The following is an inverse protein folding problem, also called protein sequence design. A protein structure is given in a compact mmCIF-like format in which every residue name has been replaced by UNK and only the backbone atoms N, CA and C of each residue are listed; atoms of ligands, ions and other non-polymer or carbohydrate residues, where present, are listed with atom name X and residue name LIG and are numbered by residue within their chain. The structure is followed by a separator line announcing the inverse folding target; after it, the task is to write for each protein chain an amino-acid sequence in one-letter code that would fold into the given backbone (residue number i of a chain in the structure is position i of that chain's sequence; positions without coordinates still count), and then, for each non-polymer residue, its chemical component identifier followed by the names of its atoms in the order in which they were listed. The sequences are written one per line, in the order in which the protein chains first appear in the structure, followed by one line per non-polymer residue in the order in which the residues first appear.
data_IF_071606504383
#
_entry.id   IF_071606504383
#
_cell.length_a   1.000
_cell.length_b   1.000
_cell.length_c   1.000
_cell.angle_alpha   90.00
_cell.angle_beta   90.00
_cell.angle_gamma   90.00
#
_symmetry.space_group_name_H-M   'P 1'
#
loop_
_entity.id
_entity.type
_entity.pdbx_description
1 polymer ?
#
# COMPACT_ATOMS: atom_id res chain seq x y z
N UNK A 1 -26.79 12.35 -15.84
CA UNK A 1 -26.93 10.81 -15.19
C UNK A 1 -25.27 10.08 -15.05
N UNK A 2 -24.56 11.22 -15.41
CA UNK A 2 -23.33 10.48 -15.13
C UNK A 2 -22.66 11.42 -14.01
N UNK A 3 -22.67 12.86 -13.57
CA UNK A 3 -23.01 13.80 -12.49
C UNK A 3 -23.22 13.24 -10.85
N UNK A 4 -24.07 12.23 -11.23
CA UNK A 4 -24.56 11.78 -10.28
C UNK A 4 -23.56 10.49 -9.46
N UNK A 5 -22.73 9.30 -10.58
CA UNK A 5 -22.05 8.97 -10.07
C UNK A 5 -20.57 9.51 -9.57
N UNK A 6 -19.51 10.79 -9.68
CA UNK A 6 -18.78 11.75 -9.50
C UNK A 6 -18.43 11.49 -8.09
N UNK A 7 -17.31 11.99 -7.65
CA UNK A 7 -17.37 12.59 -6.22
C UNK A 7 -17.20 14.09 -6.41
N UNK A 8 -17.61 14.73 -5.47
CA UNK A 8 -18.02 16.01 -5.71
C UNK A 8 -16.75 16.93 -4.77
N UNK A 9 -16.05 18.22 -4.83
CA UNK A 9 -14.96 18.23 -4.40
C UNK A 9 -15.66 19.12 -3.24
N UNK A 10 -15.11 19.58 -1.68
CA UNK A 10 -15.40 19.60 -0.78
C UNK A 10 -14.09 20.61 -0.49
N UNK A 11 -14.06 22.23 -0.67
CA UNK A 11 -12.79 22.43 0.69
C UNK A 11 -12.35 22.53 2.09
N UNK A 12 -11.89 22.67 2.57
CA UNK A 12 -11.63 22.53 3.50
C UNK A 12 -12.34 23.37 4.92
N UNK A 13 -13.13 23.44 5.96
CA UNK A 13 -13.63 24.46 6.57
C UNK A 13 -12.44 25.50 7.23
N UNK A 14 -11.28 25.16 7.22
CA UNK A 14 -10.58 26.08 7.80
C UNK A 14 -9.32 26.45 6.88
N UNK A 15 -9.57 28.01 6.55
CA UNK A 15 -8.89 28.48 4.99
C UNK A 15 -7.19 28.55 5.42
N UNK A 16 -7.05 28.20 6.42
CA UNK A 16 -5.06 28.43 6.86
C UNK A 16 -4.46 26.91 6.73
N UNK A 17 -5.57 25.88 5.97
CA UNK A 17 -5.01 24.76 5.99
C UNK A 17 -5.02 24.61 4.24
N UNK A 18 -4.04 24.87 3.54
CA UNK A 18 -3.56 25.32 2.41
C UNK A 18 -2.58 24.40 1.63
N UNK A 19 -2.91 24.82 0.17
CA UNK A 19 -1.89 23.83 -0.58
C UNK A 19 -0.41 24.73 -0.68
N UNK A 20 0.90 23.95 -1.10
CA UNK A 20 1.60 24.31 -0.98
C UNK A 20 1.58 26.21 -2.00
N UNK A 21 0.91 26.49 -2.56
CA UNK A 21 0.61 27.93 -3.10
C UNK A 21 0.11 28.72 -2.33
N UNK A 22 -0.49 28.35 -1.35
CA UNK A 22 -1.34 28.69 -0.58
C UNK A 22 -3.10 28.88 -0.69
N UNK A 23 -3.30 28.67 -2.01
CA UNK A 23 -4.74 27.95 -2.39
C UNK A 23 -5.64 26.85 -1.79
N UNK A 24 -6.87 27.03 -1.02
CA UNK A 24 -7.30 25.91 -0.29
C UNK A 24 -7.08 24.41 -0.78
N UNK A 25 -6.84 23.88 0.28
CA UNK A 25 -6.89 22.60 0.27
C UNK A 25 -8.20 21.89 0.38
N UNK A 26 -8.55 20.82 -0.08
CA UNK A 26 -9.65 20.21 0.05
C UNK A 26 -9.74 18.62 -0.31
N UNK A 27 -10.75 18.15 -0.46
CA UNK A 27 -11.14 16.82 -0.84
C UNK A 27 -12.28 16.66 -1.65
N UNK A 28 -12.47 15.57 -1.93
CA UNK A 28 -13.77 15.12 -2.61
C UNK A 28 -14.33 13.99 -2.02
N UNK A 29 -15.70 14.38 -2.30
CA UNK A 29 -16.70 13.55 -1.32
C UNK A 29 -17.67 12.71 -2.03
N UNK A 30 -18.63 11.45 -2.32
CA UNK A 30 -19.40 10.78 -2.44
C UNK A 30 -19.69 10.10 -1.24
N UNK A 31 -21.32 10.35 -1.01
CA UNK A 31 -22.37 9.73 -0.04
C UNK A 31 -22.55 8.26 -0.53
N UNK A 32 -22.57 7.42 0.06
CA UNK A 32 -23.44 6.26 0.52
C UNK A 32 -24.85 6.25 0.88
N UNK A 33 -25.59 6.92 0.95
CA UNK A 33 -26.44 6.41 2.05
C UNK A 33 -26.50 5.14 2.80
N UNK A 34 -26.69 5.07 4.18
CA UNK A 34 -26.94 3.59 4.50
C UNK A 34 -25.87 3.29 5.21
N UNK A 35 -24.68 3.11 4.33
CA UNK A 35 -23.11 2.45 4.60
C UNK A 35 -22.52 3.64 5.54
N UNK A 36 -22.22 2.30 6.50
CA UNK A 36 -21.27 3.14 7.75
C UNK A 36 -19.40 2.52 7.72
N UNK A 37 -19.27 2.45 5.97
CA UNK A 37 -17.93 2.36 5.43
C UNK A 37 -17.58 3.28 5.40
N UNK A 38 -15.92 4.10 5.42
CA UNK A 38 -15.74 5.24 5.29
C UNK A 38 -14.58 4.82 4.20
N UNK A 39 -13.91 5.32 3.40
CA UNK A 39 -12.60 4.95 2.37
C UNK A 39 -12.11 6.58 2.43
N UNK A 40 -11.33 7.12 3.16
CA UNK A 40 -10.37 8.04 2.98
C UNK A 40 -8.91 7.58 2.15
N UNK A 41 -8.89 8.27 0.78
CA UNK A 41 -7.65 7.86 -0.33
C UNK A 41 -6.69 9.01 -0.17
N UNK A 42 -5.83 8.67 0.02
CA UNK A 42 -4.69 9.88 -0.16
C UNK A 42 -3.70 9.59 -1.58
N UNK A 43 -4.00 10.32 -2.48
CA UNK A 43 -3.31 10.78 -4.23
C UNK A 43 -1.78 10.46 -3.46
N UNK A 44 -1.19 9.85 -4.48
CA UNK A 44 0.57 10.55 -4.63
C UNK A 44 0.89 11.14 -5.59
N UNK A 45 2.25 11.09 -5.77
CA UNK A 45 2.86 11.84 -6.74
C UNK A 45 3.88 12.71 -6.25
N UNK A 46 5.12 11.59 -5.95
CA UNK A 46 6.54 12.12 -5.45
C UNK A 46 6.33 13.56 -4.10
N UNK A 47 7.38 14.16 -4.36
CA UNK A 47 7.48 15.24 -3.69
C UNK A 47 8.82 16.33 -4.06
N UNK A 48 9.05 17.54 -3.39
CA UNK A 48 9.94 18.31 -3.35
C UNK A 48 10.47 18.30 -2.07
N UNK A 49 11.62 18.66 -1.92
CA UNK A 49 12.77 18.73 -0.55
C UNK A 49 13.90 19.69 -0.57
N UNK A 50 13.63 21.15 -1.91
CA UNK A 50 14.49 21.95 -1.33
C UNK A 50 14.29 22.94 -2.51
N UNK A 51 14.87 23.99 -2.13
CA UNK A 51 14.19 25.61 -3.60
C UNK A 51 14.07 24.59 -4.74
N UNK A 52 15.03 24.30 -4.92
CA UNK A 52 15.10 23.72 -6.39
C UNK A 52 14.46 22.60 -6.88
N UNK A 53 14.63 21.42 -6.69
CA UNK A 53 13.36 20.81 -6.86
C UNK A 53 12.02 21.45 -6.33
N UNK A 54 11.56 21.90 -5.86
CA UNK A 54 10.39 22.45 -5.96
C UNK A 54 10.24 23.20 -6.49
N UNK A 55 10.75 24.53 -6.98
CA UNK A 55 10.22 25.48 -8.05
C UNK A 55 10.50 24.05 -9.39
N UNK A 56 11.22 23.40 -9.49
CA UNK A 56 11.23 22.63 -10.56
C UNK A 56 9.69 21.70 -10.68
N UNK A 57 9.09 21.48 -9.44
CA UNK A 57 7.69 20.95 -9.66
C UNK A 57 6.06 21.96 -9.76
N UNK A 58 6.83 23.35 -9.29
CA UNK A 58 6.07 23.75 -9.85
C UNK A 58 5.96 24.47 -11.14
N UNK A 59 7.05 24.52 -12.03
CA UNK A 59 6.58 24.80 -13.13
C UNK A 59 6.20 23.28 -14.05
N UNK A 60 7.08 22.19 -13.55
CA UNK A 60 6.55 21.12 -14.23
C UNK A 60 4.85 20.17 -14.25
N UNK A 61 4.62 20.02 -12.81
CA UNK A 61 3.54 19.32 -11.83
C UNK A 61 2.88 20.34 -11.05
N UNK A 62 2.70 21.72 -11.77
CA UNK A 62 1.90 22.48 -11.06
C UNK A 62 0.48 22.08 -9.81
N UNK A 63 -0.18 20.69 -11.40
CA UNK A 63 -1.36 20.64 -10.31
C UNK A 63 -1.36 19.69 -9.26
N UNK A 64 0.16 19.34 -8.54
CA UNK A 64 -0.01 18.36 -7.25
C UNK A 64 0.37 19.90 -6.30
N UNK A 65 0.43 20.76 -7.03
CA UNK A 65 1.05 21.99 -5.73
C UNK A 65 0.13 22.96 -5.74
N UNK A 66 -1.48 23.14 -5.96
CA UNK A 66 -2.33 24.31 -6.14
C UNK A 66 -3.68 23.65 -6.06
N UNK A 67 -4.84 24.15 -5.34
CA UNK A 67 -6.28 23.93 -5.89
C UNK A 67 -7.23 24.68 -6.89
N UNK A 68 -6.28 25.73 -7.26
CA UNK A 68 -7.09 26.28 -8.34
C UNK A 68 -7.96 25.93 -9.72
N UNK A 69 -7.25 24.73 -10.12
CA UNK A 69 -7.48 24.06 -11.08
C UNK A 69 -8.25 22.82 -10.98
N UNK A 70 -9.03 22.96 -9.74
CA UNK A 70 -9.44 21.44 -9.26
C UNK A 70 -11.12 21.37 -10.19
N UNK A 71 -11.55 20.41 -11.02
CA UNK A 71 -12.58 20.32 -11.35
C UNK A 71 -13.56 20.38 -10.30
N UNK A 72 -15.17 20.57 -10.20
CA UNK A 72 -15.43 20.60 -9.43
C UNK A 72 -16.07 18.67 -9.15
N UNK A 73 -16.09 18.23 -10.02
CA UNK A 73 -16.23 16.64 -9.62
C UNK A 73 -14.96 16.03 -10.16
N UNK A 74 -14.83 14.82 -9.24
CA UNK A 74 -14.16 13.70 -9.95
C UNK A 74 -14.42 12.39 -9.75
N UNK A 75 -13.72 11.61 -10.43
CA UNK A 75 -14.23 10.11 -10.63
C UNK A 75 -12.63 8.99 -10.45
N UNK A 76 -12.85 8.44 -9.85
CA UNK A 76 -11.30 7.29 -9.89
C UNK A 76 -11.84 5.75 -9.97
N UNK A 77 -10.98 5.01 -10.38
CA UNK A 77 -11.49 3.49 -10.22
C UNK A 77 -10.89 2.88 -9.03
N UNK A 78 -10.86 1.66 -9.70
CA UNK A 78 -10.48 0.77 -8.38
C UNK A 78 -10.88 0.21 -7.32
N UNK A 79 -10.72 0.75 -6.22
CA UNK A 79 -11.47 0.68 -4.25
C UNK A 79 -12.40 1.93 -4.63
N UNK A 80 -12.14 2.96 -5.13
CA UNK A 80 -12.88 4.16 -5.45
C UNK A 80 -14.32 4.36 -6.61
N UNK A 81 -14.27 3.06 -7.33
CA UNK A 81 -15.41 2.50 -8.15
C UNK A 81 -16.49 2.36 -7.31
N UNK A 82 -17.57 2.94 -8.12
CA UNK A 82 -18.94 3.04 -7.65
C UNK A 82 -19.65 1.57 -8.32
N UNK A 83 -19.03 0.76 -9.30
CA UNK A 83 -19.41 -0.35 -10.36
C UNK A 83 -18.88 -1.56 -9.50
N UNK A 84 -19.51 -2.47 -9.40
CA UNK A 84 -19.70 -3.74 -8.53
C UNK A 84 -18.75 -4.64 -9.10
N UNK A 85 -18.89 -4.43 -10.81
CA UNK A 85 -17.75 -5.54 -11.00
C UNK A 85 -16.44 -5.09 -11.03
N UNK A 86 -16.07 -3.64 -10.85
CA UNK A 86 -14.74 -3.72 -10.35
C UNK A 86 -14.25 -3.23 -9.19
N UNK A 87 -15.41 -2.89 -8.33
CA UNK A 87 -15.18 -2.73 -6.66
C UNK A 87 -16.07 -3.74 -5.76
N UNK A 88 -16.14 -5.12 -5.99
CA UNK A 88 -17.00 -5.97 -5.44
C UNK A 88 -17.27 -5.62 -4.02
N UNK A 89 -16.72 -5.19 -2.93
CA UNK A 89 -16.65 -5.50 -1.63
C UNK A 89 -16.99 -3.77 -1.21
N UNK A 90 -16.25 -2.77 -1.72
CA UNK A 90 -16.37 -1.76 -1.54
C UNK A 90 -17.31 -0.10 -2.16
N UNK A 91 -17.58 -1.39 -3.62
CA UNK A 91 -18.66 -0.22 -4.38
C UNK A 91 -19.71 0.51 -3.74
N UNK A 92 -20.36 0.42 -2.31
CA UNK A 92 -21.04 1.00 -1.72
C UNK A 92 -20.76 1.83 -0.22
N UNK A 93 -19.36 1.94 0.16
CA UNK A 93 -18.59 2.93 0.69
C UNK A 93 -18.89 4.28 0.64
N UNK A 94 -18.37 5.27 1.67
CA UNK A 94 -18.89 6.71 1.56
C UNK A 94 -17.10 6.44 0.93
N UNK A 95 -17.09 7.18 -0.22
CA UNK A 95 -15.82 7.28 -0.82
C UNK A 95 -14.85 8.59 -0.89
N UNK A 96 -13.78 8.65 -0.40
CA UNK A 96 -13.04 9.94 -0.01
C UNK A 96 -11.70 10.07 -0.90
N UNK A 97 -11.69 11.12 -1.60
CA UNK A 97 -10.52 11.37 -2.32
C UNK A 97 -9.76 12.55 -1.86
N UNK A 98 -8.59 12.80 -1.38
CA UNK A 98 -7.75 13.89 -1.07
C UNK A 98 -6.46 14.09 -1.96
N UNK A 99 -6.73 14.72 -2.96
CA UNK A 99 -5.93 15.36 -3.73
C UNK A 99 -4.53 15.88 -3.05
N UNK A 100 -3.56 15.63 -3.61
CA UNK A 100 -2.07 15.88 -3.20
C UNK A 100 -1.30 17.00 -3.61
N UNK A 101 -1.35 18.04 -3.02
CA UNK A 101 -1.14 19.39 -3.38
C UNK A 101 -0.09 20.01 -2.37
N UNK A 102 0.20 19.21 -1.44
CA UNK A 102 1.53 19.47 -0.15
C UNK A 102 2.77 19.26 -0.14
N UNK A 103 2.99 18.34 -1.67
CA UNK A 103 4.39 17.92 -1.80
C UNK A 103 5.62 17.45 -0.52
N UNK A 104 4.92 16.54 0.61
CA UNK A 104 5.19 16.19 1.75
C UNK A 104 5.28 14.89 2.05
N UNK A 105 4.99 14.44 1.03
CA UNK A 105 4.03 12.91 1.38
C UNK A 105 3.12 13.01 2.41
N UNK A 106 2.71 13.87 2.60
CA UNK A 106 1.38 14.16 3.90
C UNK A 106 2.12 14.03 5.05
N UNK A 107 3.29 14.32 5.26
CA UNK A 107 3.57 14.77 6.49
C UNK A 107 3.93 16.41 7.31
N UNK A 108 3.85 17.29 6.60
CA UNK A 108 4.36 18.25 6.88
C UNK A 108 3.27 18.89 7.75
N UNK A 109 3.75 20.23 8.93
CA UNK A 109 3.32 20.55 8.87
C UNK A 109 3.46 21.82 9.45
N UNK A 110 3.67 22.50 8.26
CA UNK A 110 4.81 24.34 7.93
C UNK A 110 3.53 24.94 7.50
N UNK A 111 2.85 25.93 8.56
CA UNK A 111 2.04 26.60 7.80
C UNK A 111 2.52 27.60 6.95
N UNK A 112 3.72 28.41 7.89
CA UNK A 112 3.95 29.57 7.07
C UNK A 112 4.83 29.33 5.94
N UNK A 113 4.98 30.00 4.77
CA UNK A 113 5.35 29.82 3.71
C UNK A 113 7.42 29.64 4.17
N UNK A 114 7.62 29.00 3.65
CA UNK A 114 9.22 28.08 3.59
C UNK A 114 9.95 29.94 3.11
N UNK A 115 11.08 30.34 3.74
CA UNK A 115 11.83 31.54 3.58
C UNK A 115 12.43 31.44 2.07
N UNK A 116 12.94 30.53 1.93
CA UNK A 116 13.51 29.91 0.04
C UNK A 116 12.70 29.67 -0.82
N UNK A 117 11.90 28.38 -0.62
CA UNK A 117 11.09 27.98 -1.24
C UNK A 117 9.96 28.44 -1.80
N UNK A 118 9.44 29.67 -0.85
CA UNK A 118 8.23 30.25 -0.67
C UNK A 118 6.67 29.29 -0.73
N UNK A 119 6.86 27.93 -0.01
CA UNK A 119 5.74 26.96 -0.55
C UNK A 119 5.66 26.70 0.85
N UNK A 120 4.17 26.64 1.36
CA UNK A 120 3.70 26.09 2.82
C UNK A 120 3.83 24.42 2.86
N UNK A 121 3.88 23.80 3.48
CA UNK A 121 4.24 22.06 3.73
C UNK A 121 2.55 21.69 4.49
N UNK A 122 1.72 21.43 4.58
CA UNK A 122 0.52 21.39 5.40
C UNK A 122 0.04 19.95 4.99
N UNK A 123 0.38 18.70 4.96
CA UNK A 123 -0.02 17.68 4.55
C UNK A 123 -0.92 16.78 5.57
N UNK A 124 0.17 16.97 6.94
CA UNK A 124 -0.62 16.22 7.66
C UNK A 124 -1.40 16.82 8.57
N UNK A 125 -1.20 18.47 8.53
CA UNK A 125 -2.53 19.22 8.65
C UNK A 125 -3.83 18.69 7.75
N UNK A 126 -3.79 18.86 6.54
CA UNK A 126 -4.72 18.11 5.54
C UNK A 126 -5.32 17.38 5.57
N UNK A 127 -4.77 15.78 6.23
CA UNK A 127 -5.12 14.90 6.74
C UNK A 127 -5.96 14.94 7.83
N UNK A 128 -5.44 15.35 8.74
CA UNK A 128 -6.46 16.06 10.07
C UNK A 128 -7.38 16.44 9.33
N UNK A 129 -7.92 17.77 8.89
CA UNK A 129 -8.84 18.69 8.91
C UNK A 129 -9.15 17.91 8.16
N UNK A 130 -9.50 17.17 6.57
CA UNK A 130 -10.38 16.32 6.46
C UNK A 130 -11.35 14.97 7.13
N UNK A 131 -10.61 14.63 8.25
CA UNK A 131 -11.22 13.98 8.92
C UNK A 131 -12.30 14.38 9.63
N UNK A 132 -11.91 15.69 10.30
CA UNK A 132 -12.60 16.55 11.05
C UNK A 132 -13.92 16.89 10.41
N UNK A 133 -13.70 17.68 9.14
CA UNK A 133 -14.48 18.16 7.77
C UNK A 133 -15.35 16.94 7.66
N UNK A 134 -15.12 15.80 7.93
CA UNK A 134 -15.97 14.01 7.59
C UNK A 134 -16.97 14.03 8.78
N UNK A 135 -16.89 14.33 9.92
CA UNK A 135 -17.51 13.93 11.12
C UNK A 135 -18.95 14.42 11.13
N UNK A 136 -19.00 15.67 10.66
CA UNK A 136 -20.63 15.93 10.87
C UNK A 136 -20.78 15.97 9.32
N UNK A 137 -20.25 15.21 8.39
CA UNK A 137 -20.60 14.83 6.96
C UNK A 137 -20.96 13.28 7.29
N UNK A 138 -20.88 13.04 8.87
CA UNK A 138 -21.54 11.41 8.81
C UNK A 138 -20.63 10.58 9.01
N UNK A 139 -19.42 11.16 9.58
CA UNK A 139 -18.54 9.70 9.95
C UNK A 139 -18.64 9.40 10.87
N UNK A 140 -19.06 10.69 11.58
CA UNK A 140 -18.90 9.78 13.58
C UNK A 140 -19.60 9.05 13.62
N UNK A 141 -20.55 8.57 12.54
CA UNK A 141 -21.95 7.28 12.87
C UNK A 141 -20.73 6.22 12.08
N UNK A 142 -20.17 6.14 11.85
CA UNK A 142 -19.02 5.14 10.86
C UNK A 142 -18.76 3.82 12.27
N UNK A 143 -18.66 2.84 11.35
CA UNK A 143 -18.17 1.25 12.19
C UNK A 143 -16.57 1.45 11.40
N UNK A 144 -15.92 1.79 10.67
CA UNK A 144 -15.04 1.53 9.49
C UNK A 144 -14.66 2.71 9.10
N UNK A 145 -13.03 3.41 9.37
CA UNK A 145 -12.11 4.46 8.46
C UNK A 145 -11.54 3.45 8.17
N UNK A 146 -11.27 3.53 6.67
CA UNK A 146 -10.23 2.48 6.09
C UNK A 146 -9.65 3.97 5.21
N UNK A 147 -8.28 4.35 6.11
CA UNK A 147 -7.25 5.34 5.30
C UNK A 147 -6.79 4.86 4.34
N UNK A 148 -6.61 4.91 3.17
CA UNK A 148 -6.39 4.57 2.19
C UNK A 148 -4.98 4.94 1.43
N UNK A 149 -4.07 4.78 0.50
CA UNK A 149 -3.43 5.72 -0.60
C UNK A 149 -2.26 4.92 -1.29
N UNK A 150 -1.70 5.65 -2.41
CA UNK A 150 -1.24 5.38 -2.86
C UNK A 150 0.42 6.08 -3.57
N UNK A 151 1.17 5.35 -3.34
CA UNK A 151 2.77 5.87 -3.68
C UNK A 151 2.94 6.92 -2.53
N UNK A 152 3.12 8.15 -2.53
CA UNK A 152 3.41 8.99 -1.67
C UNK A 152 2.43 9.23 -0.90
N UNK A 153 1.16 8.77 -1.31
CA UNK A 153 -0.19 8.52 -0.45
C UNK A 153 0.09 7.35 0.37
N UNK A 154 0.47 6.41 -0.19
CA UNK A 154 0.43 5.33 1.21
C UNK A 154 1.85 5.15 1.86
N UNK A 155 2.68 6.32 1.64
CA UNK A 155 3.56 6.41 2.83
C UNK A 155 2.94 7.41 4.09
N UNK A 156 1.86 8.26 2.75
CA UNK A 156 0.95 9.18 3.98
C UNK A 156 0.05 8.25 4.89
N UNK A 157 -0.44 7.39 4.55
CA UNK A 157 -0.92 6.32 5.00
C UNK A 157 -0.44 6.03 6.60
N UNK A 158 0.94 5.64 6.79
CA UNK A 158 1.65 5.00 7.36
C UNK A 158 2.20 5.65 8.51
N UNK A 159 2.71 7.31 8.20
CA UNK A 159 2.46 8.50 8.87
C UNK A 159 1.24 8.90 9.29
N UNK A 160 0.15 8.82 8.90
CA UNK A 160 -0.90 9.62 9.68
C UNK A 160 -1.93 8.27 10.14
N UNK A 161 -1.89 7.34 9.80
CA UNK A 161 -2.86 5.71 10.52
C UNK A 161 -3.21 6.15 12.61
N UNK A 162 -1.74 6.51 13.03
CA UNK A 162 -2.13 6.20 14.18
C UNK A 162 -2.16 7.47 14.81
N UNK A 163 -1.91 8.74 14.16
CA UNK A 163 -2.67 9.83 14.13
C UNK A 163 -3.99 10.10 14.33
N UNK A 164 -4.37 9.33 13.23
CA UNK A 164 -6.12 9.33 12.66
C UNK A 164 -6.42 8.60 13.32
N UNK A 165 -6.39 7.73 14.12
CA UNK A 165 -7.37 6.48 15.30
C UNK A 165 -7.19 7.31 16.35
N UNK A 166 -5.97 8.03 17.12
CA UNK A 166 -5.45 9.06 17.87
C UNK A 166 -6.72 9.79 18.19
N UNK A 167 -6.70 10.93 17.07
CA UNK A 167 -7.81 11.89 16.58
C UNK A 167 -9.51 11.26 16.98
N UNK A 168 -9.70 10.59 16.49
CA UNK A 168 -11.30 9.75 16.75
C UNK A 168 -11.16 8.86 17.97
N UNK A 169 -10.78 8.46 18.47
CA UNK A 169 -11.05 7.44 20.05
C UNK A 169 -10.72 8.30 20.79
N UNK A 170 -9.64 9.21 20.71
CA UNK A 170 -9.49 10.01 22.39
C UNK A 170 -9.62 11.62 21.90
N UNK A 171 -9.55 12.27 20.93
CA UNK A 171 -10.18 13.69 20.37
C UNK A 171 -11.58 13.48 20.31
N UNK A 172 -12.34 12.82 19.78
CA UNK A 172 -13.78 12.76 19.55
C UNK A 172 -14.28 11.85 20.38
N UNK A 173 -13.62 10.98 21.27
CA UNK A 173 -14.15 9.98 21.82
C UNK A 173 -15.28 8.57 21.29
N UNK A 174 -14.61 8.33 19.94
CA UNK A 174 -15.22 7.53 19.10
C UNK A 174 -14.77 6.34 18.65
N UNK A 175 -14.92 5.62 19.63
CA UNK A 175 -13.74 4.79 20.09
C UNK A 175 -14.94 3.19 19.62
N UNK A 176 -15.92 3.46 18.98
CA UNK A 176 -16.73 2.50 17.89
C UNK A 176 -16.30 2.34 16.71
N UNK A 177 -15.42 3.52 16.08
CA UNK A 177 -14.95 3.48 14.82
C UNK A 177 -13.46 2.68 14.43
N UNK A 178 -14.14 1.74 13.61
CA UNK A 178 -12.62 1.00 13.66
C UNK A 178 -11.32 1.58 12.48
N UNK A 179 -10.14 2.46 12.91
CA UNK A 179 -9.67 2.69 11.81
C UNK A 179 -8.61 2.12 11.42
N UNK A 180 -8.15 1.47 10.31
CA UNK A 180 -7.35 0.42 9.21
C UNK A 180 -6.65 1.17 8.25
N UNK A 181 -5.47 0.61 7.70
CA UNK A 181 -4.88 1.37 6.88
C UNK A 181 -4.46 0.40 5.82
N UNK A 182 -4.54 1.06 4.61
CA UNK A 182 -4.08 0.48 3.19
C UNK A 182 -3.02 0.80 3.01
N UNK A 183 -1.53 0.68 2.77
CA UNK A 183 -0.38 1.34 1.82
C UNK A 183 -0.55 0.75 1.00
N UNK A 184 -0.74 1.30 -0.38
CA UNK A 184 -0.27 0.88 -1.99
C UNK A 184 0.97 1.60 -1.88
N UNK A 185 1.77 1.23 -2.71
CA UNK A 185 3.32 1.26 -2.92
C UNK A 185 4.09 2.27 -2.68
N UNK A 186 3.82 2.30 -1.44
CA UNK A 186 4.37 3.31 -0.38
C UNK A 186 5.62 2.87 0.58
N UNK A 187 5.68 1.61 0.16
CA UNK A 187 6.70 0.65 0.88
C UNK A 187 8.03 0.79 0.66
N UNK A 188 8.89 1.98 0.38
CA UNK A 188 10.54 2.22 0.11
C UNK A 188 11.36 1.11 0.62
N UNK A 189 12.87 1.21 0.29
CA UNK A 189 13.71 1.11 0.99
C UNK A 189 15.11 2.02 0.46
N UNK A 190 15.53 2.44 2.24
CA UNK A 190 17.14 3.50 2.26
C UNK A 190 17.62 3.24 1.46
N UNK A 191 18.22 2.17 0.08
CA UNK A 191 19.51 1.80 -0.44
C UNK A 191 19.89 2.99 -0.67
N UNK A 192 21.58 2.63 -1.03
CA UNK A 192 22.00 3.25 -1.70
C UNK A 192 21.99 3.22 -3.27
N UNK A 193 21.99 4.18 -4.36
CA UNK A 193 21.31 3.93 -5.77
C UNK A 193 22.54 3.60 -6.28
N UNK A 194 22.01 2.78 -7.57
CA UNK A 194 22.77 2.35 -8.15
C UNK A 194 23.96 3.54 -9.26
N UNK A 195 25.59 3.25 -8.87
CA UNK A 195 26.33 4.04 -9.10
C UNK A 195 27.08 2.65 -10.14
N UNK A 196 27.62 3.92 -11.36
CA UNK A 196 28.83 2.84 -11.99
C UNK A 196 30.32 2.72 -11.34
N UNK A 197 30.28 4.00 -10.61
CA UNK A 197 31.72 4.59 -9.84
C UNK A 197 31.64 4.76 -8.41
N UNK A 198 30.55 3.85 -7.82
CA UNK A 198 30.52 4.07 -6.69
C UNK A 198 30.45 5.39 -6.02
N UNK A 199 30.19 6.75 -6.63
CA UNK A 199 30.31 8.25 -5.82
C UNK A 199 28.92 8.64 -6.30
N UNK A 200 28.05 7.98 -6.29
CA UNK A 200 26.48 8.65 -6.29
C UNK A 200 25.76 9.13 -5.18
N UNK A 201 25.47 10.46 -4.91
CA UNK A 201 24.85 11.08 -3.73
C UNK A 201 23.35 10.69 -3.78
N UNK A 202 22.84 10.03 -2.82
CA UNK A 202 22.14 9.31 -2.78
C UNK A 202 20.41 9.95 -1.89
N UNK A 203 19.49 9.26 -2.69
CA UNK A 203 17.65 9.71 -2.77
C UNK A 203 17.39 9.78 -1.36
N UNK A 204 18.48 9.26 -0.19
CA UNK A 204 18.56 8.83 1.23
C UNK A 204 18.29 10.69 1.45
N UNK A 205 19.64 11.38 0.68
CA UNK A 205 19.24 12.70 1.37
C UNK A 205 18.25 13.40 0.85
N UNK A 206 16.91 13.09 0.00
CA UNK A 206 15.80 13.61 -0.56
C UNK A 206 15.23 13.97 0.95
N UNK A 207 14.93 12.50 1.26
CA UNK A 207 13.76 12.49 2.51
C UNK A 207 14.54 13.17 3.96
N UNK A 208 15.79 12.91 4.05
CA UNK A 208 16.55 13.97 5.41
C UNK A 208 15.98 15.62 5.21
N UNK A 209 16.32 15.92 3.76
CA UNK A 209 16.33 17.65 3.50
C UNK A 209 14.53 17.94 3.32
N UNK A 210 13.90 16.32 2.92
CA UNK A 210 12.11 16.75 3.25
C UNK A 210 11.89 17.28 4.12
N UNK A 211 11.78 16.49 5.17
CA UNK A 211 11.36 16.08 6.28
C UNK A 211 12.41 17.77 7.19
N UNK A 212 13.23 18.12 7.09
CA UNK A 212 13.41 19.04 7.78
C UNK A 212 13.09 20.70 6.87
N UNK A 213 12.91 20.70 5.43
CA UNK A 213 11.97 21.94 4.76
C UNK A 213 10.47 21.68 5.22
N UNK A 214 9.82 20.58 5.20
CA UNK A 214 8.49 20.24 5.50
C UNK A 214 7.75 20.66 6.93
N UNK A 215 9.23 20.49 8.19
CA UNK A 215 8.47 20.05 9.11
C UNK A 215 7.59 18.56 9.36
N UNK A 216 7.96 17.80 9.04
CA UNK A 216 7.51 16.86 8.53
C UNK A 216 7.53 16.09 10.03
N UNK A 217 6.24 15.75 10.03
CA UNK A 217 5.74 14.76 11.42
C UNK A 217 6.03 13.26 11.10
N UNK A 218 6.21 12.25 11.70
CA UNK A 218 6.62 11.24 12.03
C UNK A 218 5.58 10.36 13.14
N UNK A 219 5.32 9.29 12.95
CA UNK A 219 4.59 8.85 13.95
C UNK A 219 5.59 8.38 16.02
N UNK A 220 5.11 8.80 16.30
CA UNK A 220 5.60 9.06 17.58
C UNK A 220 6.57 8.01 18.32
N UNK A 221 6.21 6.81 18.30
CA UNK A 221 6.84 5.56 18.74
C UNK A 221 7.84 5.10 17.92
N UNK A 222 7.33 5.20 16.18
CA UNK A 222 8.84 5.51 15.48
C UNK A 222 9.78 6.28 15.28
N UNK A 223 9.52 7.68 15.24
CA UNK A 223 10.33 8.90 16.70
C UNK A 223 10.84 8.30 17.45
N UNK A 224 10.79 8.00 18.46
CA UNK A 224 11.23 7.45 19.67
C UNK A 224 12.04 6.25 19.52
N UNK A 225 11.92 5.67 18.32
CA UNK A 225 13.11 4.50 18.12
C UNK A 225 14.54 5.29 17.52
N UNK A 226 14.15 6.50 16.56
CA UNK A 226 15.05 6.74 15.96
C UNK A 226 14.86 9.08 16.57
N UNK A 227 15.64 8.78 17.49
CA UNK A 227 15.27 10.78 17.67
C UNK A 227 16.17 11.22 17.08
N UNK A 228 17.44 10.83 17.04
CA UNK A 228 18.01 11.65 15.85
C UNK A 228 17.94 11.78 14.17
N UNK A 229 17.42 10.56 13.87
CA UNK A 229 17.17 10.54 12.67
C UNK A 229 16.01 10.02 12.05
N UNK A 230 14.29 10.97 12.83
CA UNK A 230 13.49 10.60 12.43
C UNK A 230 13.10 10.24 10.47
N UNK A 231 13.81 10.96 9.76
CA UNK A 231 13.64 10.56 8.54
C UNK A 231 13.49 8.73 7.83
N UNK A 232 13.71 8.14 8.91
CA UNK A 232 13.62 6.90 8.80
C UNK A 232 12.03 5.99 9.22
N UNK A 233 11.86 7.25 9.75
CA UNK A 233 9.93 6.82 9.97
C UNK A 233 9.29 7.05 8.35
N UNK A 234 10.06 7.64 7.02
CA UNK A 234 9.14 7.24 5.98
C UNK A 234 9.23 6.29 5.15
N UNK A 235 10.14 5.18 5.81
CA UNK A 235 10.24 3.64 5.21
C UNK A 235 9.71 2.90 6.33
N UNK A 236 8.80 2.06 5.02
CA UNK A 236 7.47 1.36 6.07
C UNK A 236 8.04 0.26 6.90
N UNK A 237 9.15 -0.59 6.34
CA UNK A 237 9.91 -1.19 7.21
C UNK A 237 10.62 -1.23 8.55
N UNK A 238 10.84 0.22 9.06
CA UNK A 238 11.22 0.59 9.99
C UNK A 238 10.07 1.07 10.77
N UNK A 239 9.09 1.95 10.10
CA UNK A 239 7.86 2.53 10.64
C UNK A 239 6.53 1.14 11.13
N UNK A 240 6.25 0.37 10.49
CA UNK A 240 5.41 -0.61 10.42
C UNK A 240 5.44 -1.20 12.12
N UNK A 241 6.76 -1.76 12.57
CA UNK A 241 6.98 -2.03 13.94
C UNK A 241 6.21 -1.56 14.79
N UNK A 242 5.83 -0.03 14.89
CA UNK A 242 5.78 0.87 16.25
C UNK A 242 4.40 1.24 15.39
N UNK A 243 3.49 0.25 14.51
CA UNK A 243 2.20 0.88 14.52
C UNK A 243 1.47 0.26 15.48
N UNK A 244 0.45 0.45 15.76
CA UNK A 244 -0.82 0.09 16.61
C UNK A 244 -1.58 0.02 16.03
N UNK A 245 -2.42 0.66 14.77
CA UNK A 245 -3.37 0.73 14.11
C UNK A 245 -2.97 -0.49 12.58
N UNK A 246 -4.13 -1.79 12.62
CA UNK A 246 -4.04 -2.54 11.09
C UNK A 246 -3.77 -1.91 9.67
N UNK A 247 -2.54 -2.58 9.62
CA UNK A 247 -1.94 -2.25 8.16
C UNK A 247 -2.08 -3.11 6.47
N UNK A 248 -2.64 -2.68 6.04
CA UNK A 248 -2.37 -3.79 4.60
C UNK A 248 -1.46 -3.33 3.85
N UNK A 249 -0.41 -3.93 3.44
CA UNK A 249 0.85 -3.39 2.46
C UNK A 249 0.33 -4.32 1.63
N UNK A 250 0.30 -3.72 0.12
CA UNK A 250 0.60 -3.83 -1.16
C UNK A 250 1.52 -3.21 -1.65
N UNK A 251 2.52 -3.98 -2.41
CA UNK A 251 3.86 -3.84 -2.86
C UNK A 251 4.34 -4.31 -3.91
N UNK A 252 5.03 -3.83 -5.13
CA UNK A 252 4.88 -4.38 -6.42
C UNK A 252 6.85 -4.56 -5.70
N UNK A 253 7.18 -6.17 -5.88
CA UNK A 253 8.64 -6.25 -5.42
C UNK A 253 9.35 -5.72 -6.47
N UNK A 254 9.09 -5.24 -7.80
CA UNK A 254 9.91 -4.12 -8.71
C UNK A 254 9.38 -2.63 -8.92
N UNK A 255 8.92 -2.04 -7.89
CA UNK A 255 7.67 -0.76 -7.72
C UNK A 255 8.83 -0.03 -8.76
N UNK A 256 8.26 0.34 -9.65
CA UNK A 256 8.97 1.94 -10.90
C UNK A 256 9.76 2.96 -10.01
N UNK A 257 8.88 3.37 -8.95
CA UNK A 257 9.09 4.47 -8.34
C UNK A 257 10.67 4.32 -7.28
N UNK A 258 10.62 3.17 -6.73
CA UNK A 258 11.70 2.60 -6.09
C UNK A 258 13.36 2.53 -6.97
N UNK A 259 12.71 1.73 -8.38
CA UNK A 259 13.59 1.60 -9.27
C UNK A 259 14.37 2.69 -9.45
N UNK A 260 13.28 4.14 -9.83
CA UNK A 260 13.56 4.89 -10.01
C UNK A 260 14.37 6.15 -8.97
N UNK A 261 14.06 5.83 -8.43
CA UNK A 261 15.17 6.33 -6.72
C UNK A 261 16.05 5.78 -6.63
N UNK A 262 16.65 4.25 -7.12
CA UNK A 262 17.61 3.68 -7.22
C UNK A 262 18.39 4.37 -8.09
N UNK A 263 18.48 5.34 -9.05
CA UNK A 263 19.08 5.65 -10.23
C UNK A 263 19.07 4.20 -11.72
N UNK A 264 17.78 3.48 -11.22
CA UNK A 264 17.38 2.78 -12.53
C UNK A 264 15.95 2.95 -13.20
N UNK A 265 16.14 3.52 -14.12
CA UNK A 265 14.50 3.71 -15.13
C UNK A 265 14.72 2.08 -15.61
N UNK A 266 13.98 2.08 -16.75
CA UNK A 266 14.19 0.63 -17.27
C UNK A 266 15.51 0.10 -17.37
N UNK A 267 15.96 -1.05 -16.77
CA UNK A 267 17.22 -1.40 -16.58
C UNK A 267 17.79 -1.86 -18.06
N UNK A 268 18.93 -1.73 -18.81
CA UNK A 268 19.24 -2.18 -19.77
C UNK A 268 20.29 -2.82 -19.77
N UNK A 269 21.61 -2.87 -18.64
CA UNK A 269 22.56 -3.41 -18.61
C UNK A 269 22.52 -4.84 -17.51
N UNK A 270 23.08 -5.52 -17.75
CA UNK A 270 23.24 -6.88 -16.70
C UNK A 270 23.08 -6.22 -15.37
N UNK A 271 24.16 -5.46 -15.32
CA UNK A 271 24.52 -5.29 -13.87
C UNK A 271 23.35 -3.92 -13.07
N UNK A 272 22.49 -3.67 -14.02
CA UNK A 272 21.27 -2.92 -13.16
C UNK A 272 20.28 -3.70 -13.31
N UNK A 273 20.33 -4.99 -14.45
CA UNK A 273 19.49 -6.38 -13.92
C UNK A 273 19.81 -6.54 -12.16
N UNK A 274 21.03 -7.02 -12.49
CA UNK A 274 21.52 -7.96 -11.16
C UNK A 274 21.25 -6.72 -9.53
N UNK A 275 21.26 -5.52 -9.69
CA UNK A 275 20.50 -4.60 -8.79
C UNK A 275 19.44 -4.72 -8.83
N UNK A 276 19.13 -4.66 -9.51
CA UNK A 276 16.90 -4.65 -9.81
C UNK A 276 16.79 -6.24 -8.93
N UNK A 277 17.33 -7.13 -9.25
CA UNK A 277 16.93 -8.19 -8.58
C UNK A 277 17.15 -8.46 -7.24
N UNK A 278 18.62 -7.97 -6.68
CA UNK A 278 18.79 -7.62 -5.37
C UNK A 278 17.98 -6.69 -4.79
N UNK A 279 17.57 -5.54 -5.18
CA UNK A 279 16.23 -4.75 -5.01
C UNK A 279 14.91 -5.42 -4.19
N UNK A 280 14.55 -6.18 -5.62
CA UNK A 280 12.80 -6.87 -4.98
C UNK A 280 13.41 -8.02 -3.91
N UNK A 281 14.47 -8.58 -3.79
CA UNK A 281 14.82 -9.61 -3.03
C UNK A 281 14.78 -9.11 -1.68
N UNK A 282 15.07 -7.78 -1.86
CA UNK A 282 15.29 -7.08 -0.05
C UNK A 282 13.82 -6.44 0.24
N UNK A 283 12.79 -6.31 -0.92
CA UNK A 283 11.59 -5.96 -0.84
C UNK A 283 10.72 -7.23 -0.24
N UNK A 284 11.75 -8.08 -0.79
CA UNK A 284 10.40 -9.24 -0.61
C UNK A 284 11.06 -10.00 1.28
N UNK A 285 12.44 -9.63 1.22
CA UNK A 285 12.77 -10.07 3.10
C UNK A 285 12.15 -8.82 3.83
N UNK A 286 12.27 -7.93 3.46
CA UNK A 286 11.37 -6.86 4.33
C UNK A 286 10.18 -6.82 4.59
N UNK A 287 9.60 -7.71 4.20
CA UNK A 287 7.34 -8.20 4.37
C UNK A 287 7.68 -9.65 5.48
N UNK A 288 9.03 -10.02 5.86
CA UNK A 288 8.23 -11.23 6.91
C UNK A 288 7.95 -10.77 8.10
N UNK A 289 7.63 -10.07 9.09
CA UNK A 289 7.37 -9.78 9.68
C UNK A 289 5.52 -8.26 9.59
N UNK A 290 5.61 -8.82 8.41
CA UNK A 290 4.18 -8.09 8.23
C UNK A 290 2.98 -8.61 8.24
N UNK A 291 2.15 -8.05 8.92
CA UNK A 291 0.98 -9.62 9.33
C UNK A 291 0.42 -9.61 7.80
N UNK A 292 -0.34 -8.18 7.24
CA UNK A 292 -1.48 -8.38 5.58
C UNK A 292 -0.24 -7.53 5.36
N UNK A 293 0.15 -8.27 3.40
CA UNK A 293 0.82 -8.08 2.71
C UNK A 293 0.57 -8.66 1.35
N UNK A 294 0.46 -8.24 0.20
CA UNK A 294 0.31 -8.54 -1.25
C UNK A 294 1.29 -7.99 -1.99
N UNK A 295 2.22 -8.86 -2.32
CA UNK A 295 3.05 -8.42 -3.09
C UNK A 295 3.86 -9.18 -4.33
N UNK A 296 2.76 -8.65 -5.36
CA UNK A 296 3.37 -9.39 -6.55
C UNK A 296 4.59 -8.91 -7.50
N UNK A 297 5.38 -9.86 -7.91
CA UNK A 297 6.44 -9.81 -8.53
C UNK A 297 6.63 -9.26 -10.12
N UNK A 298 6.06 -8.07 -10.52
CA UNK A 298 5.64 -6.90 -11.36
C UNK A 298 6.16 -6.13 -11.20
N UNK A 299 6.87 -5.19 -12.44
CA UNK A 299 7.09 -4.26 -12.55
C UNK A 299 5.98 -3.04 -12.57
N UNK A 300 5.36 -2.43 -11.92
CA UNK A 300 4.23 -1.11 -12.00
C UNK A 300 4.52 -0.34 -10.74
N UNK A 301 4.05 0.56 -10.97
CA UNK A 301 3.60 1.89 -10.00
C UNK A 301 1.91 1.58 -9.43
N UNK A 302 1.88 1.56 -8.44
CA UNK A 302 0.51 1.85 -7.87
C UNK A 302 -0.45 1.19 -8.23
N UNK A 303 -1.84 0.69 -7.63
CA UNK A 303 -2.57 -0.25 -8.34
C UNK A 303 -4.19 -0.15 -7.70
N UNK A 304 -4.33 0.43 -6.26
CA UNK A 304 -5.68 0.76 -5.77
C UNK A 304 -6.94 1.70 -6.51
N UNK A 305 -6.33 1.90 -7.48
CA UNK A 305 -6.98 3.28 -8.02
C UNK A 305 -7.17 2.89 -9.58
N UNK A 306 -6.57 1.77 -9.98
CA UNK A 306 -6.85 1.28 -11.42
C UNK A 306 -7.84 0.47 -11.15
N UNK A 307 -8.37 0.60 -13.07
CA UNK A 307 -9.76 0.30 -12.92
C UNK A 307 -9.53 -1.45 -13.02
N UNK A 308 -8.25 -2.07 -13.20
CA UNK A 308 -7.96 -3.41 -13.59
C UNK A 308 -7.47 -3.82 -11.68
N UNK A 309 -7.66 -3.08 -11.44
CA UNK A 309 -6.78 -4.10 -9.86
C UNK A 309 -7.30 -5.34 -9.65
N UNK A 310 -8.30 -5.63 -9.99
CA UNK A 310 -8.87 -7.23 -9.75
C UNK A 310 -8.34 -8.16 -10.52
N UNK A 311 -7.56 -7.89 -11.85
CA UNK A 311 -7.13 -8.52 -12.55
C UNK A 311 -5.59 -9.53 -11.59
N UNK A 312 -4.83 -8.72 -10.52
CA UNK A 312 -4.03 -8.67 -10.46
C UNK A 312 -3.97 -10.20 -9.14
N UNK A 313 -3.42 -11.36 -9.37
CA UNK A 313 -3.56 -12.45 -8.57
C UNK A 313 -2.19 -12.54 -7.61
N UNK A 314 -2.05 -13.48 -6.61
CA UNK A 314 -0.95 -14.02 -6.22
C UNK A 314 -1.63 -15.43 -5.89
N UNK A 315 -1.46 -16.68 -6.32
CA UNK A 315 -2.21 -18.41 -5.59
C UNK A 315 -3.49 -17.95 -6.29
N UNK A 316 -4.00 -17.51 -7.36
CA UNK A 316 -5.85 -17.35 -7.67
C UNK A 316 -6.27 -16.56 -6.72
N UNK A 317 -5.70 -15.90 -5.65
CA UNK A 317 -6.64 -14.62 -4.54
C UNK A 317 -6.10 -13.58 -5.04
N UNK A 318 -7.12 -12.59 -5.85
CA UNK A 318 -6.93 -11.41 -6.04
C UNK A 318 -6.52 -10.12 -4.93
N UNK A 319 -5.54 -9.22 -5.79
CA UNK A 319 -5.73 -8.42 -4.50
C UNK A 319 -7.19 -7.85 -3.86
N UNK A 320 -8.05 -7.09 -4.62
CA UNK A 320 -9.64 -7.22 -3.74
C UNK A 320 -10.68 -9.00 -2.28
N UNK A 321 -10.36 -9.57 -2.88
CA UNK A 321 -10.13 -10.81 -1.99
C UNK A 321 -9.41 -10.72 -0.89
N UNK A 322 -7.91 -10.63 -1.24
CA UNK A 322 -6.84 -10.56 0.01
C UNK A 322 -7.46 -9.24 1.04
N UNK A 323 -7.33 -8.05 0.72
CA UNK A 323 -7.96 -7.08 1.22
C UNK A 323 -9.71 -7.39 1.76
N UNK A 324 -10.47 -7.95 1.58
CA UNK A 324 -11.24 -8.21 1.91
C UNK A 324 -11.60 -9.80 2.63
N UNK A 325 -10.07 -10.32 3.21
CA UNK A 325 -10.39 -11.56 4.10
C UNK A 325 -9.81 -10.49 5.33
N UNK A 326 -8.58 -9.85 5.00
CA UNK A 326 -8.23 -9.08 6.20
C UNK A 326 -9.05 -8.05 6.47
N UNK A 327 -10.03 -7.14 6.11
CA UNK A 327 -10.92 -6.40 6.56
C UNK A 327 -11.77 -7.44 7.44
N UNK A 328 -12.12 -8.49 7.29
CA UNK A 328 -13.09 -9.30 7.84
C UNK A 328 -12.35 -9.87 9.16
N UNK A 329 -11.05 -10.02 8.85
CA UNK A 329 -9.93 -11.10 10.75
C UNK A 329 -10.49 -9.75 11.15
N UNK A 330 -10.72 -10.78 12.53
CA UNK A 330 -11.00 -9.76 13.78
C UNK A 330 -9.40 -9.95 14.53
N UNK A 331 -9.02 -8.95 15.54
CA UNK A 331 -7.45 -8.84 15.91
C UNK A 331 -7.44 -9.69 17.24
N UNK A 332 -8.60 -10.43 17.22
CA UNK A 332 -8.49 -11.85 18.45
C UNK A 332 -9.24 -12.67 18.16
N UNK A 333 -8.44 -13.96 17.27
CA UNK A 333 -8.64 -14.90 17.62
C UNK A 333 -7.40 -16.40 17.11
N UNK A 334 -6.01 -15.97 16.56
CA UNK A 334 -5.14 -16.96 16.57
C UNK A 334 -3.90 -16.39 17.22
N UNK A 335 -3.50 -17.06 18.40
CA UNK A 335 -2.07 -17.18 18.41
C UNK A 335 -1.53 -16.69 19.40
N UNK A 336 -1.40 -16.82 20.94
CA UNK A 336 -0.31 -16.61 21.89
C UNK A 336 1.04 -16.79 20.22
N UNK A 337 1.76 -15.68 20.03
CA UNK A 337 2.67 -15.73 19.73
C UNK A 337 3.44 -14.70 20.18
N UNK A 338 4.65 -15.79 21.07
CA UNK A 338 5.11 -14.83 22.31
C UNK A 338 6.16 -13.76 21.68
N UNK A 339 5.39 -12.42 21.61
CA UNK A 339 6.38 -10.75 22.29
C UNK A 339 7.93 -11.58 22.56
N UNK A 340 8.82 -11.64 21.60
CA UNK A 340 9.95 -11.65 22.28
C UNK A 340 10.55 -10.43 22.24
N UNK A 341 10.13 -9.82 23.66
CA UNK A 341 11.09 -8.50 23.63
C UNK A 341 12.79 -8.63 23.43
N UNK A 342 13.05 -7.51 22.90
CA UNK A 342 14.82 -7.91 23.23
C UNK A 342 15.57 -7.90 24.28
N UNK A 343 16.21 -8.62 23.89
CA UNK A 343 17.22 -9.12 25.35
C UNK A 343 17.92 -8.23 26.29
N UNK A 344 17.35 -7.37 26.82
CA UNK A 344 17.89 -5.89 28.03
C UNK A 344 16.77 -6.20 28.99
N UNK A 345 15.55 -6.65 29.85
CA UNK A 345 15.29 -6.70 30.76
C UNK A 345 14.41 -8.10 31.27
N UNK A 346 15.64 -8.92 31.79
CA UNK A 346 15.02 -9.99 32.09
C UNK A 346 15.82 -10.87 33.12
N UNK A 347 16.46 -10.32 33.97
CA UNK A 347 17.48 -10.16 35.85
C UNK A 347 15.90 -9.82 37.04
N UNK A 348 14.64 -10.49 37.00
CA UNK A 348 14.21 -10.38 37.96
C UNK A 348 12.97 -11.18 38.06
N UNK A 349 12.57 -11.72 39.24
CA UNK A 349 11.26 -12.44 38.94
C UNK A 349 11.07 -14.00 38.67
N UNK A 350 11.76 -14.89 39.02
CA UNK A 350 10.61 -16.03 38.96
C UNK A 350 11.27 -17.34 39.95
N UNK A 351 10.97 -16.58 41.52
CA UNK A 351 10.74 -17.62 42.19
C UNK A 351 9.47 -18.30 43.04
N UNK A 352 8.78 -19.04 42.93
CA UNK A 352 7.59 -19.38 43.03
C UNK A 352 6.54 -19.46 42.04
N UNK A 353 6.10 -20.43 41.79
CA UNK A 353 5.21 -21.54 42.41
C UNK A 353 4.78 -22.77 41.31
N UNK A 354 5.40 -23.57 41.33
CA UNK A 354 5.23 -24.87 40.32
C UNK A 354 4.17 -25.94 41.59
N UNK A 355 2.55 -26.47 40.77
CA UNK A 355 2.02 -27.54 41.33
C UNK A 355 0.57 -27.31 41.45
N UNK A 356 0.39 -28.97 40.78
CA UNK A 356 -0.97 -29.15 40.35
C UNK A 356 -1.47 -29.60 39.48
N UNK A 357 -1.40 -30.76 38.36
CA UNK A 357 -2.07 -32.22 38.66
C UNK A 357 -3.16 -32.28 37.90
N UNK A 358 -3.63 -33.47 36.60
CA UNK A 358 -4.64 -33.46 36.69
C UNK A 358 -5.39 -34.48 36.78
N UNK A 359 -7.34 -34.88 36.44
CA UNK A 359 -8.08 -35.14 36.72
C UNK A 359 -8.93 -35.17 35.80
N UNK A 360 -9.57 -36.86 35.70
CA UNK A 360 -10.40 -37.44 34.06
C UNK A 360 -11.43 -36.72 34.68
N UNK A 361 -11.74 -37.22 33.32
CA UNK A 361 -13.80 -37.19 32.80
C UNK A 361 -14.29 -38.44 33.11
N UNK A 362 -15.67 -38.09 33.63
CA UNK A 362 -16.78 -39.25 33.28
C UNK A 362 -18.09 -39.20 32.17
N UNK A 363 -18.98 -39.55 32.07
CA UNK A 363 -18.86 -40.39 30.98
C UNK A 363 -20.48 -40.02 29.96
N UNK A 364 -20.65 -40.48 28.47
CA UNK A 364 -21.15 -40.30 27.48
C UNK A 364 -22.72 -40.68 28.21
N UNK A 365 -23.88 -40.44 27.34
CA UNK A 365 -25.27 -40.30 27.39
C UNK A 365 -25.63 -40.68 26.11
N UNK A 366 -25.67 -41.80 25.35
CA UNK A 366 -26.60 -41.57 24.00
C UNK A 366 -27.81 -41.89 24.11
N UNK A 367 -28.46 -40.58 23.42
CA UNK A 367 -29.87 -40.80 22.64
C UNK A 367 -29.84 -40.85 21.22
N UNK A 368 -30.31 -42.09 21.05
CA UNK A 368 -31.28 -41.76 19.86
C UNK A 368 -31.81 -40.59 19.23
N UNK A 369 -31.81 -39.82 17.93
CA UNK A 369 -32.68 -39.15 17.36
C UNK A 369 -32.82 -39.90 15.86
N UNK A 370 -34.10 -40.19 15.58
CA UNK A 370 -34.42 -40.42 14.20
C UNK A 370 -33.85 -39.16 12.83
N UNK A 371 -33.86 -40.01 11.72
CA UNK A 371 -33.25 -39.23 10.41
C UNK A 371 -34.19 -38.30 10.22
N UNK A 372 -33.48 -37.51 9.68
CA UNK A 372 -34.44 -35.97 8.84
C UNK A 372 -33.67 -35.79 7.24
N UNK A 373 -33.68 -35.91 6.80
CA UNK A 373 -32.74 -35.40 5.64
C UNK A 373 -32.70 -33.70 5.17
N UNK A 374 -32.57 -33.30 6.51
CA UNK A 374 -31.84 -31.84 5.93
C UNK A 374 -30.79 -31.87 6.77
N UNK A 375 -30.26 -32.80 7.42
CA UNK A 375 -28.38 -32.84 7.51
C UNK A 375 -27.48 -32.44 6.44
N UNK A 376 -27.94 -33.43 5.32
CA UNK A 376 -27.07 -33.41 4.23
C UNK A 376 -27.25 -31.92 3.49
N UNK A 377 -28.24 -31.40 3.29
CA UNK A 377 -27.89 -29.85 2.77
C UNK A 377 -27.25 -28.78 3.60
N UNK A 378 -27.80 -29.16 5.46
CA UNK A 378 -26.99 -28.33 6.42
C UNK A 378 -25.34 -28.59 5.87
N UNK A 379 -24.82 -29.56 6.02
CA UNK A 379 -23.20 -30.13 5.94
C UNK A 379 -22.84 -29.73 4.52
N UNK A 380 -23.54 -30.01 3.66
CA UNK A 380 -22.74 -29.62 2.00
C UNK A 380 -22.70 -28.02 1.94
N UNK A 381 -24.44 -26.94 2.88
CA UNK A 381 -23.26 -25.76 2.86
C UNK A 381 -22.84 -25.25 4.03
N UNK A 382 -22.57 -25.86 5.07
CA UNK A 382 -21.17 -26.02 6.21
C UNK A 382 -19.96 -26.22 5.54
N UNK A 383 -19.90 -26.99 4.79
CA UNK A 383 -18.72 -27.91 3.84
C UNK A 383 -18.31 -26.70 2.99
N UNK A 384 -19.28 -26.09 2.06
CA UNK A 384 -19.11 -24.84 1.36
C UNK A 384 -19.15 -24.04 1.82
N UNK A 385 -19.43 -23.34 2.97
CA UNK A 385 -19.12 -22.09 3.80
C UNK A 385 -17.36 -22.69 4.65
N UNK A 386 -17.45 -23.93 4.88
CA UNK A 386 -15.93 -24.07 5.31
C UNK A 386 -14.64 -24.58 4.83
N UNK A 387 -15.14 -24.45 2.81
CA UNK A 387 -14.57 -24.34 1.88
C UNK A 387 -14.24 -23.06 1.69
N UNK A 388 -14.77 -22.60 1.93
CA UNK A 388 -15.28 -20.54 1.30
C UNK A 388 -14.18 -20.39 2.93
N UNK A 389 -14.12 -21.01 3.71
CA UNK A 389 -12.98 -20.53 5.13
C UNK A 389 -11.32 -20.95 4.97
N UNK A 390 -11.30 -22.13 3.79
CA UNK A 390 -10.34 -22.73 3.54
C UNK A 390 -8.78 -22.08 2.18
N UNK A 391 -9.53 -20.96 2.02
CA UNK A 391 -8.33 -19.54 1.82
C UNK A 391 -8.58 -18.33 1.73
N UNK A 392 -9.09 -17.97 3.02
CA UNK A 392 -8.95 -16.67 3.59
C UNK A 392 -6.99 -16.36 3.83
N UNK A 393 -6.78 -15.84 2.77
CA UNK A 393 -4.93 -15.51 2.62
C UNK A 393 -5.40 -13.85 2.46
N UNK A 394 -4.28 -13.62 3.29
CA UNK A 394 -3.81 -11.97 3.43
C UNK A 394 -2.65 -11.25 3.32
N UNK A 395 -1.47 -12.58 3.60
CA UNK A 395 -0.41 -12.27 3.15
C UNK A 395 0.42 -13.23 2.14
N UNK A 396 0.20 -12.81 1.09
CA UNK A 396 0.95 -13.11 -0.23
C UNK A 396 2.06 -12.53 -0.67
N UNK A 397 2.72 -13.13 -0.68
CA UNK A 397 4.05 -12.87 -1.26
C UNK A 397 4.52 -13.65 -2.46
N UNK A 398 4.54 -13.06 -3.65
CA UNK A 398 5.38 -13.68 -4.78
C UNK A 398 6.58 -14.92 -4.60
N UNK A 399 6.57 -15.73 -4.89
CA UNK A 399 7.46 -16.35 -4.79
C UNK A 399 8.46 -16.50 -5.51
N UNK A 400 8.14 -16.51 -7.19
CA UNK A 400 9.44 -16.21 -8.01
C UNK A 400 10.31 -14.30 -8.13
N UNK A 401 11.57 -15.25 -7.89
CA UNK A 401 12.24 -13.98 -8.10
C UNK A 401 12.36 -12.97 -9.51
N UNK A 402 11.77 -13.10 -10.68
CA UNK A 402 12.07 -12.91 -11.57
C UNK A 402 10.90 -11.53 -11.52
N UNK A 403 11.52 -10.09 -12.09
CA UNK A 403 10.50 -9.22 -12.48
C UNK A 403 9.47 -9.89 -13.81
N UNK A 404 7.92 -9.70 -13.30
CA UNK A 404 7.24 -9.81 -14.58
C UNK A 404 6.80 -11.24 -14.54
N UNK A 405 7.45 -12.19 -13.34
CA UNK A 405 7.16 -13.70 -13.72
C UNK A 405 5.98 -14.61 -13.16
N UNK A 406 4.86 -13.25 -12.47
CA UNK A 406 3.50 -13.18 -12.28
C UNK A 406 2.42 -12.96 -13.80
N UNK A 407 1.79 -13.99 -13.93
CA UNK A 407 0.66 -14.26 -14.82
C UNK A 407 -0.02 -13.18 -15.08
N UNK A 408 -0.65 -12.26 -13.59
CA UNK A 408 -1.63 -11.52 -13.88
C UNK A 408 -0.54 -10.17 -13.62
N UNK A 409 0.14 -9.94 -14.16
CA UNK A 409 0.97 -8.93 -14.26
C UNK A 409 0.57 -7.61 -15.06
N UNK A 410 0.43 -6.23 -15.05
CA UNK A 410 0.25 -5.74 -16.07
C UNK A 410 1.49 -5.53 -17.29
N UNK A 411 0.81 -5.04 -18.44
CA UNK A 411 1.46 -5.66 -19.70
C UNK A 411 2.63 -4.06 -19.37
N UNK A 412 3.64 -4.34 -19.83
CA UNK A 412 4.75 -3.26 -19.77
C UNK A 412 4.60 -2.33 -21.10
N UNK A 413 4.88 -1.11 -20.99
CA UNK A 413 4.59 -0.46 -21.90
C UNK A 413 6.22 0.46 -21.86
N UNK A 414 6.24 0.58 -23.22
CA UNK A 414 7.68 1.22 -23.94
C UNK A 414 7.85 2.36 -23.97
N UNK A 415 8.80 3.42 -22.50
CA UNK A 415 8.80 4.55 -22.14
C UNK A 415 9.00 5.64 -23.42
N UNK A 416 9.54 5.17 -24.35
CA UNK A 416 9.62 6.29 -25.48
C UNK A 416 8.16 6.49 -26.45
N UNK A 417 7.66 5.16 -27.04
CA UNK A 417 6.38 5.31 -27.54
C UNK A 417 5.48 4.95 -26.96
N UNK A 418 5.07 4.67 -25.48
CA UNK A 418 3.89 4.63 -24.88
C UNK A 418 3.49 2.91 -25.74
N UNK A 419 4.07 1.99 -26.22
CA UNK A 419 2.83 1.47 -26.74
C UNK A 419 3.34 -0.09 -25.80
N UNK A 420 2.54 -1.11 -25.69
CA UNK A 420 3.04 -2.36 -25.14
C UNK A 420 4.13 -3.08 -25.37
N UNK A 421 4.97 -3.83 -24.43
CA UNK A 421 5.92 -4.23 -24.77
C UNK A 421 5.35 -5.90 -24.98
N UNK A 422 5.68 -6.42 -25.81
CA UNK A 422 6.12 -7.87 -25.77
C UNK A 422 6.87 -8.38 -24.98
N UNK A 423 6.46 -9.25 -24.19
CA UNK A 423 7.75 -9.76 -23.30
C UNK A 423 8.86 -10.28 -24.48
N UNK A 424 9.12 -10.40 -25.32
CA UNK A 424 10.28 -11.15 -25.67
C UNK A 424 10.84 -9.32 -26.02
N UNK A 425 10.33 -8.72 -26.46
CA UNK A 425 10.96 -7.32 -26.05
C UNK A 425 11.39 -6.65 -25.01
N UNK A 426 11.07 -7.47 -23.59
CA UNK A 426 11.26 -7.09 -22.78
C UNK A 426 12.57 -8.07 -22.36
N UNK A 427 12.47 -9.09 -23.02
CA UNK A 427 14.06 -10.17 -22.69
C UNK A 427 15.23 -9.75 -23.82
N UNK A 428 14.92 -8.98 -24.87
CA UNK A 428 15.40 -7.99 -25.53
C UNK A 428 16.27 -7.01 -24.76
N UNK A 429 15.04 -6.30 -23.83
CA UNK A 429 15.51 -4.83 -23.10
C UNK A 429 16.36 -5.09 -22.17
N UNK A 430 16.66 -6.35 -21.64
CA UNK A 430 17.66 -7.12 -20.40
C UNK A 430 18.93 -7.32 -20.78
N UNK A 431 19.17 -6.99 -22.28
CA UNK A 431 20.36 -7.44 -22.80
C UNK A 431 20.52 -8.84 -23.00
N UNK A 432 19.64 -9.23 -22.61
CA UNK A 432 19.88 -10.82 -23.22
C UNK A 432 20.06 -11.18 -24.93
N UNK A 433 20.53 -11.69 -25.12
CA UNK A 433 20.83 -12.36 -26.52
C UNK A 433 20.16 -13.66 -26.65
N UNK A 434 18.74 -13.19 -27.43
CA UNK A 434 18.17 -14.16 -27.54
C UNK A 434 18.45 -15.70 -28.75
N UNK A 435 19.35 -15.50 -29.11
CA UNK A 435 20.21 -16.37 -29.30
C UNK A 435 20.76 -17.94 -28.17
N UNK A 436 21.48 -16.66 -27.38
CA UNK A 436 21.65 -17.55 -25.95
C UNK A 436 20.53 -18.21 -24.83
N UNK A 437 19.48 -17.47 -25.23
CA UNK A 437 18.11 -17.72 -24.39
C UNK A 437 17.62 -18.91 -24.89
N UNK A 438 17.40 -18.54 -26.90
CA UNK A 438 17.11 -19.88 -27.15
C UNK A 438 18.13 -21.13 -27.02
N UNK A 439 18.97 -21.12 -27.39
CA UNK A 439 20.16 -22.50 -26.95
C UNK A 439 20.19 -23.13 -25.62
N UNK A 440 19.26 -22.04 -24.26
CA UNK A 440 19.36 -22.48 -23.31
C UNK A 440 18.48 -23.40 -23.02
N UNK A 441 17.23 -22.91 -23.38
CA UNK A 441 16.22 -22.93 -23.47
C UNK A 441 15.88 -24.35 -24.27
N UNK A 442 16.79 -24.72 -25.25
CA UNK A 442 16.81 -26.17 -26.32
C UNK A 442 15.73 -25.96 -27.38
N UNK A 443 15.87 -24.41 -27.46
CA UNK A 443 14.59 -24.21 -28.71
C UNK A 443 15.25 -23.53 -30.02
N UNK A 444 14.65 -23.62 -31.01
CA UNK A 444 15.40 -22.91 -32.05
C UNK A 444 14.96 -21.17 -32.10
N UNK A 445 15.60 -20.01 -32.26
CA UNK A 445 15.48 -18.60 -31.95
C UNK A 445 14.07 -18.30 -32.92
N UNK A 446 13.57 -18.90 -33.93
CA UNK A 446 12.25 -18.42 -34.73
C UNK A 446 10.77 -18.67 -34.09
N UNK A 447 11.34 -20.20 -33.46
CA UNK A 447 10.39 -20.47 -32.77
C UNK A 447 10.23 -19.56 -31.15
N UNK A 448 11.29 -19.50 -30.37
CA UNK A 448 11.29 -18.47 -29.45
C UNK A 448 10.31 -17.12 -29.45
N UNK A 449 11.34 -16.56 -30.79
CA UNK A 449 10.68 -15.37 -31.56
C UNK A 449 8.91 -15.49 -31.63
N UNK A 450 8.58 -16.16 -31.78
CA UNK A 450 6.88 -16.92 -32.26
C UNK A 450 6.16 -17.10 -30.96
N UNK A 451 6.41 -17.31 -30.11
CA UNK A 451 5.88 -18.08 -28.84
C UNK A 451 5.39 -16.59 -28.11
N UNK A 452 3.98 -17.43 -27.40
CA UNK A 452 3.39 -16.24 -26.72
C UNK A 452 3.74 -15.92 -25.36
N UNK A 453 3.06 -15.18 -25.18
CA UNK A 453 3.88 -14.77 -23.52
C UNK A 453 3.66 -15.78 -22.21
N UNK A 454 2.73 -16.75 -22.40
CA UNK A 454 2.52 -17.65 -21.42
C UNK A 454 3.37 -18.79 -21.53
N UNK A 455 3.28 -19.48 -22.70
CA UNK A 455 4.69 -20.42 -23.36
C UNK A 455 6.11 -20.12 -22.54
N UNK A 456 6.26 -18.82 -23.32
CA UNK A 456 7.27 -18.33 -22.92
C UNK A 456 7.91 -18.00 -21.04
N UNK A 457 7.24 -17.80 -20.29
CA UNK A 457 6.94 -17.83 -19.10
C UNK A 457 6.73 -19.22 -18.39
N UNK A 458 6.05 -20.24 -18.95
CA UNK A 458 6.12 -21.34 -18.18
C UNK A 458 7.48 -21.81 -18.60
N UNK A 459 8.51 -21.43 -19.49
CA UNK A 459 9.58 -22.29 -19.90
C UNK A 459 10.64 -21.78 -19.10
N UNK A 460 10.46 -20.29 -18.50
CA UNK A 460 11.23 -19.69 -17.64
C UNK A 460 11.15 -19.80 -16.39
N UNK A 461 9.58 -20.24 -15.72
CA UNK A 461 9.16 -20.63 -14.33
C UNK A 461 9.21 -22.17 -14.11
N UNK A 462 9.52 -22.91 -14.80
CA UNK A 462 9.66 -24.29 -14.89
C UNK A 462 10.87 -24.74 -14.63
N UNK A 463 11.87 -24.02 -14.73
CA UNK A 463 13.74 -24.34 -14.56
C UNK A 463 13.73 -23.62 -13.76
N UNK A 464 13.34 -23.12 -12.27
CA UNK A 464 14.09 -22.34 -11.03
C UNK A 464 13.42 -23.67 -9.97
#
# INVERSE_FOLDING_TARGET
MEESRAMKRVYLSTPNVTCNDGSPAGFYLRRSHGSQRWIVFLEGGWYCYDHQSCLTRWQRLRHLMTSHHWPETRSAGGILSVNPEENQFWWNANHVLVPYCTSDSWSGTRVEPDEESQFSFMGAAVVRQVVEDLLPLGLQNASLLLLAGSSAGGTGVMLNLDPIAGLLHMGYGLTHITVRGVSDSGWFLDRAPYSQDGHSLAPLDAVKKGIRLWQGQVPLECQACYPSEPWRCYFGYRAYPTLSSPLFVFQWLFDEAQMTADNVGAPVTKQQWDYIHQMGDSLRSSFHNVSAVFAPSCISHSVLTKKDWQSIKIDEISLPQALRCWEMSHPHQNGTLLRDAPLALKVARNMVRSGRVATEAPPSRRRKANGSNRGKKKKETRARLRRASASCSHHLIERCSWPQCNHSCPRLTNPFTGQEMDFIELLKSFGLDMMSVANALGIDIHTLNNMDHEELLNLLTQRA
#
